data_IF_454480796310
#
_entry.id   IF_454480796310
#
_cell.length_a   1.000
_cell.length_b   1.000
_cell.length_c   1.000
_cell.angle_alpha   90.00
_cell.angle_beta   90.00
_cell.angle_gamma   90.00
#
_symmetry.space_group_name_H-M   'P 1'
#
loop_
_entity.id
_entity.type
_entity.pdbx_description
1 polymer ?
#
# COMPACT_ATOMS: atom_id res chain seq x y z
N UNK A 1 49.15 -45.89 62.07
CA UNK A 1 49.77 -45.25 61.54
C UNK A 1 49.92 -45.69 60.19
N UNK A 2 49.83 -44.99 59.05
CA UNK A 2 49.76 -44.72 57.44
C UNK A 2 49.38 -45.66 56.75
N UNK A 3 48.38 -44.63 55.79
CA UNK A 3 47.78 -45.87 55.29
C UNK A 3 49.05 -45.79 53.91
N UNK A 4 48.50 -47.04 53.03
CA UNK A 4 48.86 -47.15 51.53
C UNK A 4 48.13 -47.36 50.51
N UNK A 5 47.00 -46.40 50.01
CA UNK A 5 46.48 -46.41 48.59
C UNK A 5 46.85 -47.37 47.41
N UNK A 6 46.30 -47.72 46.44
CA UNK A 6 46.29 -48.48 45.77
C UNK A 6 45.65 -48.24 45.15
N UNK A 7 45.34 -47.20 43.48
CA UNK A 7 44.65 -46.37 42.70
C UNK A 7 43.66 -47.58 41.66
N UNK A 8 42.23 -47.68 42.09
CA UNK A 8 41.85 -48.16 40.76
C UNK A 8 41.01 -47.22 40.04
N UNK A 9 41.64 -46.83 38.40
CA UNK A 9 41.50 -45.74 38.04
C UNK A 9 39.91 -46.02 37.20
N UNK A 10 39.29 -45.43 38.02
CA UNK A 10 37.59 -45.16 37.30
C UNK A 10 37.41 -44.02 36.54
N UNK A 11 37.08 -44.03 35.08
CA UNK A 11 36.59 -43.05 34.10
C UNK A 11 35.78 -42.12 34.39
N UNK A 12 35.87 -40.87 34.19
CA UNK A 12 34.80 -40.18 34.22
C UNK A 12 33.70 -40.14 33.03
N UNK A 13 32.51 -40.07 33.19
CA UNK A 13 31.75 -40.16 32.23
C UNK A 13 30.98 -39.02 31.79
N UNK A 14 31.62 -38.13 31.24
CA UNK A 14 31.66 -36.69 30.68
C UNK A 14 29.98 -36.76 29.53
N UNK A 15 29.07 -36.78 30.51
CA UNK A 15 27.62 -36.50 29.98
C UNK A 15 27.45 -35.05 29.36
N UNK A 16 27.71 -34.97 28.04
CA UNK A 16 27.43 -33.77 27.14
C UNK A 16 26.14 -33.44 27.24
N UNK A 17 25.27 -32.71 28.17
CA UNK A 17 24.64 -31.78 28.06
C UNK A 17 24.25 -31.00 26.65
N UNK A 18 23.87 -31.24 25.59
CA UNK A 18 23.57 -30.06 24.92
C UNK A 18 22.72 -29.47 24.93
N UNK A 19 22.39 -28.13 25.27
CA UNK A 19 21.26 -27.27 25.38
C UNK A 19 20.97 -26.83 23.95
N UNK A 20 20.01 -27.64 23.25
CA UNK A 20 19.57 -27.00 22.28
C UNK A 20 18.24 -25.80 22.29
N UNK A 21 19.51 -24.80 22.03
CA UNK A 21 18.78 -23.05 21.80
C UNK A 21 17.69 -23.46 21.06
N UNK A 22 16.64 -23.30 21.60
CA UNK A 22 15.18 -23.05 21.11
C UNK A 22 15.33 -21.09 20.70
N UNK A 23 15.79 -21.03 19.45
CA UNK A 23 15.74 -19.85 18.59
C UNK A 23 14.03 -19.56 18.74
N UNK A 24 14.17 -18.58 19.59
CA UNK A 24 12.26 -17.61 19.82
C UNK A 24 12.76 -17.29 18.16
N UNK A 25 11.97 -17.66 17.69
CA UNK A 25 11.29 -16.65 16.11
C UNK A 25 10.09 -15.97 17.07
N UNK A 26 10.88 -14.75 17.33
CA UNK A 26 10.21 -13.48 18.03
C UNK A 26 8.35 -13.37 17.12
N UNK A 27 7.50 -13.76 17.59
CA UNK A 27 5.82 -13.48 16.61
C UNK A 27 5.75 -12.49 16.01
N UNK A 28 5.69 -12.92 14.39
CA UNK A 28 5.52 -12.15 13.28
C UNK A 28 4.11 -11.41 13.97
N UNK A 29 4.53 -10.07 14.37
CA UNK A 29 2.90 -9.09 14.23
C UNK A 29 2.20 -9.11 13.21
N UNK A 30 1.21 -9.98 13.12
CA UNK A 30 0.22 -10.05 11.87
C UNK A 30 0.09 -8.59 11.22
N UNK A 31 0.32 -8.16 10.17
CA UNK A 31 -0.19 -6.99 9.90
C UNK A 31 -1.76 -6.32 9.72
N UNK A 32 -1.98 -5.11 10.17
CA UNK A 32 -3.66 -5.62 10.28
C UNK A 32 -4.01 -4.62 9.05
N UNK A 33 -5.00 -5.15 7.99
CA UNK A 33 -5.47 -4.78 6.81
C UNK A 33 -5.86 -3.57 7.02
N UNK A 34 -5.69 -2.28 6.01
CA UNK A 34 -5.64 -1.26 5.70
C UNK A 34 -7.22 -0.71 5.75
N UNK A 35 -8.12 0.07 6.55
CA UNK A 35 -9.40 0.05 6.56
C UNK A 35 -9.28 1.58 5.80
N UNK A 36 -9.19 1.73 4.72
CA UNK A 36 -9.68 2.58 3.88
C UNK A 36 -10.67 3.07 3.53
N UNK A 37 -11.57 4.44 3.66
CA UNK A 37 -13.01 5.15 3.82
C UNK A 37 -12.94 6.05 2.79
N UNK A 38 -12.05 6.58 2.51
CA UNK A 38 -11.78 8.12 1.61
C UNK A 38 -10.57 7.80 1.01
N UNK A 39 -10.77 7.83 -0.74
CA UNK A 39 -10.52 7.93 -1.87
C UNK A 39 -10.11 9.51 -1.95
N UNK A 40 -9.32 10.06 -2.83
CA UNK A 40 -8.77 11.89 -3.01
C UNK A 40 -7.69 11.36 -4.39
N UNK A 41 -7.96 11.55 -5.36
CA UNK A 41 -7.30 11.74 -6.29
C UNK A 41 -7.28 13.41 -7.18
N UNK A 42 -6.12 13.82 -6.79
CA UNK A 42 -5.80 15.41 -7.17
C UNK A 42 -5.43 15.24 -8.54
N UNK A 43 -5.81 16.02 -9.76
CA UNK A 43 -5.20 16.40 -10.26
C UNK A 43 -4.45 17.87 -10.88
N UNK A 44 -3.18 17.67 -10.87
CA UNK A 44 -2.97 19.45 -11.29
C UNK A 44 -2.44 19.27 -12.73
N UNK A 45 -2.56 20.83 -13.30
CA UNK A 45 -2.31 20.94 -14.65
C UNK A 45 -1.06 21.17 -14.61
N UNK A 46 -0.34 20.81 -15.89
CA UNK A 46 1.23 20.97 -15.81
C UNK A 46 1.99 22.36 -16.06
N UNK A 47 0.95 23.10 -17.08
CA UNK A 47 0.76 24.24 -17.79
C UNK A 47 0.49 25.16 -16.01
N UNK A 48 0.08 24.89 -15.33
CA UNK A 48 -0.47 25.98 -13.55
C UNK A 48 -2.16 26.13 -14.18
N UNK A 49 -2.78 26.64 -13.09
CA UNK A 49 -3.99 26.21 -12.93
C UNK A 49 -4.38 25.93 -11.56
N UNK A 50 -5.97 25.69 -11.31
CA UNK A 50 -5.96 25.07 -10.28
C UNK A 50 -6.15 23.55 -10.22
N UNK A 51 -5.79 23.12 -9.44
CA UNK A 51 -6.51 21.38 -9.42
C UNK A 51 -7.72 21.11 -9.26
N UNK A 52 -8.03 19.70 -10.59
CA UNK A 52 -9.26 19.29 -10.17
C UNK A 52 -9.39 18.20 -9.31
N UNK A 53 -9.80 18.03 -8.21
CA UNK A 53 -9.90 16.93 -7.11
C UNK A 53 -11.08 15.94 -7.76
N UNK A 54 -11.38 14.65 -7.38
CA UNK A 54 -12.28 13.31 -7.31
C UNK A 54 -11.97 12.82 -6.36
N UNK A 55 -13.26 12.72 -5.70
CA UNK A 55 -13.28 12.39 -4.26
C UNK A 55 -14.31 11.20 -4.02
N UNK A 56 -14.33 9.94 -3.63
CA UNK A 56 -14.40 8.98 -2.89
C UNK A 56 -14.73 8.43 -1.49
N UNK A 57 -15.79 8.97 -0.85
CA UNK A 57 -16.48 8.75 0.76
C UNK A 57 -17.32 7.60 1.06
N UNK A 58 -16.85 6.64 1.73
CA UNK A 58 -17.79 5.80 2.90
C UNK A 58 -17.58 5.12 3.98
N UNK A 59 -18.25 6.02 4.67
CA UNK A 59 -17.69 5.76 6.13
C UNK A 59 -18.08 4.71 6.91
N UNK A 60 -19.28 3.96 6.42
CA UNK A 60 -19.92 2.55 7.40
C UNK A 60 -19.89 1.82 6.23
N UNK A 61 -19.14 1.42 4.77
CA UNK A 61 -18.90 0.81 4.22
C UNK A 61 -20.40 -0.29 3.62
N UNK A 62 -19.65 -1.82 3.48
CA UNK A 62 -20.28 -2.56 2.78
C UNK A 62 -22.32 -2.41 3.31
N UNK A 63 -23.42 -2.59 2.64
CA UNK A 63 -24.56 -2.69 3.35
C UNK A 63 -24.82 -1.11 3.77
N UNK A 64 -24.41 -0.40 3.66
CA UNK A 64 -24.06 0.75 4.72
C UNK A 64 -25.01 1.62 3.57
N UNK A 65 -24.74 3.31 3.69
CA UNK A 65 -25.72 4.30 3.40
C UNK A 65 -24.47 4.11 1.97
N UNK A 66 -25.26 4.75 0.74
CA UNK A 66 -24.58 4.92 -0.54
C UNK A 66 -23.47 5.60 -0.04
N UNK A 67 -22.42 5.48 -1.11
CA UNK A 67 -20.82 6.69 -1.33
C UNK A 67 -21.22 7.66 -1.39
N UNK A 68 -20.39 8.64 -0.98
CA UNK A 68 -20.12 10.03 -1.53
C UNK A 68 -19.12 10.53 -2.27
N UNK A 69 -19.39 10.76 -3.48
CA UNK A 69 -18.95 10.63 -5.08
C UNK A 69 -18.52 12.60 -5.59
N UNK A 70 -17.31 12.86 -5.59
CA UNK A 70 -17.23 14.08 -5.83
C UNK A 70 -16.41 13.94 -7.26
N UNK A 71 -17.39 14.31 -8.55
CA UNK A 71 -16.57 14.23 -9.79
C UNK A 71 -15.85 15.57 -10.45
N UNK A 72 -14.72 15.43 -11.52
CA UNK A 72 -14.17 16.99 -11.78
C UNK A 72 -14.41 16.94 -13.16
N UNK A 73 -14.04 17.80 -13.45
CA UNK A 73 -13.87 18.62 -15.38
C UNK A 73 -12.67 18.96 -16.00
N UNK A 74 -11.67 17.99 -16.66
CA UNK A 74 -10.97 18.41 -16.95
C UNK A 74 -10.51 19.22 -18.37
N UNK A 75 -9.59 20.24 -18.33
CA UNK A 75 -9.56 20.61 -19.37
C UNK A 75 -9.01 19.61 -20.51
N UNK A 76 -9.73 20.15 -22.13
CA UNK A 76 -8.91 19.39 -23.13
C UNK A 76 -7.50 19.81 -23.69
N UNK A 77 -6.91 18.80 -24.19
CA UNK A 77 -5.39 19.10 -24.43
C UNK A 77 -4.58 19.26 -23.33
N UNK A 78 -4.44 18.87 -22.43
CA UNK A 78 -3.84 19.48 -21.09
C UNK A 78 -3.20 17.96 -20.01
N UNK A 79 -2.10 18.50 -20.18
CA UNK A 79 -1.37 17.06 -19.26
C UNK A 79 -1.52 17.79 -17.69
N UNK A 80 -2.03 16.51 -17.11
CA UNK A 80 -2.18 16.66 -15.63
C UNK A 80 -0.88 15.70 -15.04
N UNK A 81 -0.07 16.20 -13.39
CA UNK A 81 0.33 15.29 -12.88
C UNK A 81 -0.94 14.98 -11.76
N UNK A 82 -0.87 13.29 -11.27
CA UNK A 82 -2.15 13.12 -10.07
C UNK A 82 -1.35 12.44 -9.17
N UNK A 83 -2.12 12.60 -8.00
CA UNK A 83 -1.78 12.37 -6.60
C UNK A 83 -2.85 11.34 -5.88
N UNK A 84 -3.20 10.39 -5.35
CA UNK A 84 -3.47 9.69 -4.70
C UNK A 84 -3.43 9.53 -3.38
N UNK A 85 -4.95 10.22 -2.69
CA UNK A 85 -4.69 10.29 -0.67
C UNK A 85 -5.63 9.13 -0.40
N UNK A 86 -5.46 8.34 0.30
CA UNK A 86 -6.07 7.16 1.18
C UNK A 86 -6.15 7.37 2.35
N UNK A 87 -7.16 7.63 2.86
CA UNK A 87 -7.63 7.89 4.45
C UNK A 87 -8.75 7.13 5.39
N UNK A 88 -8.54 6.70 6.27
CA UNK A 88 -8.98 6.48 7.24
C UNK A 88 -9.99 7.57 8.23
N UNK A 89 -11.18 8.02 7.49
CA UNK A 89 -11.56 9.00 8.22
C UNK A 89 -12.53 8.39 9.55
N UNK A 90 -12.67 7.27 10.09
CA UNK A 90 -13.25 6.84 10.84
C UNK A 90 -12.37 6.88 12.07
N UNK A 91 -11.40 7.41 12.19
CA UNK A 91 -10.43 7.28 12.93
C UNK A 91 -10.05 9.11 13.52
N UNK A 92 -9.78 10.01 14.87
CA UNK A 92 -9.43 10.90 14.92
C UNK A 92 -8.13 10.93 16.05
N UNK A 93 -7.20 11.84 15.38
CA UNK A 93 -7.39 12.39 13.82
C UNK A 93 -7.18 11.52 12.62
N UNK A 94 -8.54 11.72 11.34
CA UNK A 94 -8.05 10.66 10.14
C UNK A 94 -6.31 10.31 10.05
N UNK A 95 -6.64 8.64 9.74
CA UNK A 95 -5.34 8.07 9.61
C UNK A 95 -4.96 7.91 8.25
N UNK A 96 -3.66 8.11 7.70
CA UNK A 96 -3.43 8.33 6.48
C UNK A 96 -3.01 7.27 5.88
N UNK A 97 -3.41 6.34 5.07
CA UNK A 97 -3.43 5.08 5.01
C UNK A 97 -2.28 5.29 3.62
N UNK A 98 -2.26 6.26 3.18
CA UNK A 98 -1.21 6.50 2.00
C UNK A 98 0.16 5.84 2.25
N UNK A 99 0.84 6.30 3.83
CA UNK A 99 2.08 6.01 4.29
C UNK A 99 1.76 4.67 4.54
N UNK A 100 0.96 3.29 4.74
CA UNK A 100 1.18 2.55 4.98
C UNK A 100 1.21 2.04 3.10
N UNK A 101 0.44 2.42 2.01
CA UNK A 101 0.80 2.00 0.80
C UNK A 101 2.30 2.18 0.34
N UNK A 102 2.72 3.43 0.69
CA UNK A 102 4.05 3.36 0.45
C UNK A 102 5.18 2.58 1.08
N UNK A 103 4.98 2.15 2.79
CA UNK A 103 5.91 1.00 3.07
C UNK A 103 5.67 -0.02 2.95
N UNK A 104 4.30 -0.64 2.27
CA UNK A 104 4.30 -1.70 1.91
C UNK A 104 3.97 -1.83 -0.12
N UNK A 105 4.93 -1.07 -0.56
CA UNK A 105 5.16 -0.63 -1.94
C UNK A 105 4.84 -2.18 -2.81
N UNK A 106 5.90 -3.22 -2.54
CA UNK A 106 5.85 -4.62 -2.81
C UNK A 106 4.90 -5.80 -3.21
N UNK A 107 4.02 -4.60 -2.34
CA UNK A 107 2.83 -5.89 -1.45
C UNK A 107 1.27 -4.94 -2.39
N UNK A 108 1.28 -3.78 -2.74
CA UNK A 108 0.62 -3.02 -3.00
C UNK A 108 0.13 -1.94 -4.29
N UNK A 109 -0.70 -1.94 -5.13
CA UNK A 109 -1.19 -1.54 -6.51
C UNK A 109 -1.93 -0.85 -6.80
N UNK A 110 -2.38 0.02 -7.32
CA UNK A 110 -3.53 1.12 -7.65
C UNK A 110 -3.59 1.09 -9.20
N UNK A 111 -4.76 0.07 -9.74
CA UNK A 111 -5.24 0.31 -10.99
C UNK A 111 -6.55 1.12 -11.84
N UNK A 112 -6.10 1.55 -12.48
CA UNK A 112 -6.95 3.01 -13.14
C UNK A 112 -7.48 2.69 -14.83
N UNK A 113 -8.77 2.30 -14.59
CA UNK A 113 -9.66 1.77 -15.53
C UNK A 113 -10.97 2.74 -16.05
N UNK A 114 -10.83 2.85 -17.16
CA UNK A 114 -11.47 3.82 -18.24
C UNK A 114 -12.71 3.72 -18.15
N UNK A 115 -13.95 3.74 -18.19
CA UNK A 115 -15.26 3.07 -19.32
C UNK A 115 -15.28 3.16 -20.83
N UNK A 116 -14.87 4.14 -21.21
CA UNK A 116 -14.60 4.94 -22.11
C UNK A 116 -12.98 4.65 -23.20
N UNK A 117 -12.89 3.85 -23.48
CA UNK A 117 -11.86 3.50 -24.14
C UNK A 117 -11.41 4.31 -25.53
N UNK A 118 -12.01 5.52 -25.84
CA UNK A 118 -11.61 6.46 -27.08
C UNK A 118 -11.06 7.32 -26.37
N UNK A 119 -10.80 7.52 -25.45
CA UNK A 119 -9.47 8.26 -24.85
C UNK A 119 -8.11 8.45 -25.87
N UNK A 120 -8.28 9.56 -26.24
CA UNK A 120 -7.04 9.86 -26.89
C UNK A 120 -5.84 10.28 -26.27
N UNK A 121 -6.24 10.60 -25.02
CA UNK A 121 -5.50 10.69 -24.47
C UNK A 121 -4.03 9.75 -23.98
N UNK A 122 -2.96 10.38 -23.04
CA UNK A 122 -2.28 9.42 -21.96
C UNK A 122 -2.06 8.88 -20.65
N UNK A 123 -2.23 7.94 -20.09
CA UNK A 123 -2.08 7.61 -18.77
C UNK A 123 -0.79 6.81 -18.32
N UNK A 124 -0.54 7.39 -17.43
CA UNK A 124 1.40 6.67 -17.20
C UNK A 124 1.63 6.64 -15.45
N UNK A 125 1.82 5.76 -15.08
CA UNK A 125 2.72 5.57 -13.43
C UNK A 125 3.61 6.12 -13.57
N UNK A 126 3.40 7.36 -12.80
CA UNK A 126 4.54 8.26 -12.22
C UNK A 126 5.64 7.75 -11.30
N UNK A 127 5.50 6.63 -10.12
CA UNK A 127 6.19 5.80 -9.12
C UNK A 127 6.30 4.54 -9.15
N UNK A 128 7.53 3.48 -8.68
CA UNK A 128 7.69 3.03 -8.78
C UNK A 128 7.94 2.13 -7.39
N UNK A 129 7.85 0.47 -7.01
CA UNK A 129 8.46 -0.40 -6.17
C UNK A 129 9.91 -0.24 -6.31
N UNK A 130 10.56 -1.06 -4.79
CA UNK A 130 12.15 -0.93 -4.96
C UNK A 130 12.37 -2.31 -6.47
N UNK A 131 11.54 -3.15 -6.70
CA UNK A 131 11.59 -4.08 -8.16
C UNK A 131 11.23 -3.51 -9.35
N UNK A 132 10.71 -2.02 -9.43
CA UNK A 132 10.18 -1.80 -10.53
C UNK A 132 8.84 -1.58 -11.07
N UNK A 133 7.74 -2.48 -10.01
CA UNK A 133 6.56 -2.59 -10.90
C UNK A 133 5.96 -1.04 -10.04
N UNK A 134 5.00 -0.30 -10.87
CA UNK A 134 4.58 0.70 -10.95
C UNK A 134 3.34 0.69 -9.11
N UNK A 135 3.08 1.58 -8.27
CA UNK A 135 2.58 1.43 -7.55
C UNK A 135 1.28 2.13 -7.49
N UNK A 136 1.31 3.33 -8.36
CA UNK A 136 0.36 3.94 -8.84
C UNK A 136 -0.35 4.96 -7.64
N UNK A 137 0.39 5.49 -7.01
CA UNK A 137 -0.11 7.08 -5.92
C UNK A 137 -0.39 8.36 -6.61
N UNK A 138 1.11 8.27 -7.61
CA UNK A 138 1.23 9.03 -8.46
C UNK A 138 1.23 8.37 -10.18
N UNK A 139 0.34 9.53 -10.99
CA UNK A 139 0.56 9.69 -12.06
C UNK A 139 0.62 10.62 -13.08
N UNK A 140 0.95 10.36 -14.19
CA UNK A 140 0.90 11.23 -15.30
C UNK A 140 -0.58 10.98 -16.17
N UNK A 141 -1.53 12.04 -16.51
CA UNK A 141 -2.89 11.84 -16.82
C UNK A 141 -2.97 13.11 -18.06
N UNK A 142 -3.21 12.99 -18.95
CA UNK A 142 -2.92 13.74 -20.55
C UNK A 142 -4.07 13.97 -21.13
N UNK A 143 -5.16 14.71 -21.32
CA UNK A 143 -6.67 15.07 -21.90
C UNK A 143 -5.88 15.17 -23.15
N UNK A 144 -7.03 14.41 -23.89
CA UNK A 144 -7.33 14.80 -25.31
C UNK A 144 -8.52 15.65 -26.01
N UNK A 145 -9.34 15.17 -26.82
CA UNK A 145 -10.45 15.33 -27.20
C UNK A 145 -11.46 15.21 -26.52
N UNK A 146 -12.31 16.42 -26.25
CA UNK A 146 -13.53 16.31 -24.81
C UNK A 146 -14.27 14.96 -25.15
N UNK A 147 -14.83 14.66 -23.82
CA UNK A 147 -15.62 13.65 -23.51
C UNK A 147 -16.00 13.08 -22.16
N UNK A 148 -16.96 12.23 -22.08
CA UNK A 148 -16.94 12.14 -20.64
C UNK A 148 -16.72 10.35 -20.48
N UNK A 149 -16.11 10.28 -19.33
CA UNK A 149 -15.55 8.76 -19.02
C UNK A 149 -15.69 8.82 -17.47
N UNK A 150 -16.70 7.33 -16.83
CA UNK A 150 -16.35 6.94 -15.58
C UNK A 150 -14.52 6.21 -15.64
N UNK A 151 -14.20 6.63 -14.19
CA UNK A 151 -12.61 6.39 -13.67
C UNK A 151 -12.71 5.41 -12.71
N UNK A 152 -12.62 4.04 -12.51
CA UNK A 152 -12.38 3.36 -11.70
C UNK A 152 -10.94 3.20 -11.23
N UNK A 153 -11.41 3.45 -9.79
CA UNK A 153 -9.76 3.44 -9.05
C UNK A 153 -9.37 2.12 -7.97
N UNK A 154 -9.24 1.30 -8.43
CA UNK A 154 -8.78 -0.34 -7.28
C UNK A 154 -7.19 -0.54 -6.82
N UNK A 155 -7.18 -0.22 -5.76
CA UNK A 155 -6.32 -0.81 -4.89
C UNK A 155 -6.45 -2.46 -4.71
N UNK A 156 -5.00 -2.80 -4.70
CA UNK A 156 -4.79 -4.59 -4.50
C UNK A 156 -4.05 -4.62 -3.96
N UNK A 157 -3.92 -5.45 -2.68
CA UNK A 157 -2.92 -6.19 -2.11
C UNK A 157 -2.49 -7.52 -2.78
N UNK A 158 -1.35 -8.01 -3.27
CA UNK A 158 -0.90 -8.75 -3.39
C UNK A 158 -1.15 -9.30 -5.03
N UNK A 159 -1.17 -8.29 -5.68
CA UNK A 159 -1.49 -8.33 -7.28
C UNK A 159 -0.89 -9.37 -8.55
N UNK A 160 -0.15 -10.20 -8.03
CA UNK A 160 0.62 -11.05 -8.74
C UNK A 160 0.25 -12.56 -8.64
#
# INVERSE_FOLDING_TARGET
MKNKFKYLLALPLVASVTLTSCDKDDPEIPNEEELITTLIYTLRPEGGGNAVEFRFTDLDGDGGDAPIITNGTLAANTTYSGVITLLNETETPAEDITEEVEEEDEEHQLFYEFSNMSFSGGFDYADADGNGNPIGILTTFATGTPLTSDLTITLRHEPD
#
